data_IF_793098794430
#
_entry.id   IF_793098794430
#
_cell.length_a   1.000
_cell.length_b   1.000
_cell.length_c   1.000
_cell.angle_alpha   90.00
_cell.angle_beta   90.00
_cell.angle_gamma   90.00
#
_symmetry.space_group_name_H-M   'P 1'
#
loop_
_entity.id
_entity.type
_entity.pdbx_description
1 polymer ?
#
# COMPACT_ATOMS: atom_id res chain seq x y z
N UNK A 1 -8.34 -7.51 3.35
CA UNK A 1 -7.64 -6.73 3.85
C UNK A 1 -6.31 -6.99 3.60
N UNK A 2 -5.30 -5.73 3.65
CA UNK A 2 -4.17 -5.93 2.98
C UNK A 2 -3.34 -4.64 4.29
N UNK A 3 -2.66 -4.89 5.11
CA UNK A 3 -1.68 -4.10 5.77
C UNK A 3 -0.69 -3.17 5.18
N UNK A 4 -0.68 -2.31 5.47
CA UNK A 4 -0.09 -0.74 5.05
C UNK A 4 0.96 -1.04 6.20
N UNK A 5 2.29 -1.21 6.23
CA UNK A 5 3.40 -0.87 6.76
C UNK A 5 4.65 -0.25 6.87
N UNK A 6 4.76 -0.11 5.24
CA UNK A 6 6.03 0.88 5.09
C UNK A 6 6.22 2.33 5.50
N UNK A 7 6.47 3.06 4.32
CA UNK A 7 6.70 4.53 4.22
C UNK A 7 5.35 5.25 3.71
N UNK A 8 3.86 4.68 3.94
CA UNK A 8 2.77 5.62 4.07
C UNK A 8 2.47 6.96 4.65
N UNK A 9 1.53 7.60 4.37
CA UNK A 9 0.87 8.92 5.61
C UNK A 9 0.27 7.84 6.59
N UNK A 10 -0.42 7.09 5.96
CA UNK A 10 -1.36 6.36 7.31
C UNK A 10 -1.38 4.88 7.44
N UNK A 11 -0.57 4.53 7.89
CA UNK A 11 0.04 2.58 8.54
C UNK A 11 -1.35 2.12 8.92
N UNK A 12 -1.47 1.09 8.55
CA UNK A 12 -2.98 0.67 8.74
C UNK A 12 -3.47 -0.69 7.93
N UNK A 13 -4.40 -1.29 8.33
CA UNK A 13 -5.36 -2.07 7.62
C UNK A 13 -6.09 -1.73 6.58
N UNK A 14 -6.03 -2.13 5.51
CA UNK A 14 -7.39 -1.20 4.30
C UNK A 14 -8.34 -2.58 3.60
N UNK A 15 -9.25 -2.22 3.81
CA UNK A 15 -9.81 -3.19 2.71
C UNK A 15 -10.12 -2.24 1.34
N UNK A 16 -9.51 -3.45 0.37
CA UNK A 16 -9.45 -3.06 -1.01
C UNK A 16 -10.07 -3.14 -1.95
N UNK A 17 -10.94 -3.32 -3.03
CA UNK A 17 -11.22 -3.95 -3.67
C UNK A 17 -10.95 -5.33 -4.54
N UNK A 18 -11.60 -6.15 -5.11
CA UNK A 18 -10.43 -7.30 -5.40
C UNK A 18 -10.12 -7.09 -6.56
N UNK A 19 -9.33 -7.38 -6.86
CA UNK A 19 -7.89 -6.74 -8.25
C UNK A 19 -7.02 -5.62 -7.60
N UNK A 20 -7.66 -5.02 -6.67
CA UNK A 20 -6.69 -3.63 -6.31
C UNK A 20 -4.78 -3.98 -6.45
N UNK A 21 -4.43 -2.84 -6.54
CA UNK A 21 -2.78 -2.57 -6.60
C UNK A 21 -2.06 -2.47 -5.82
N UNK A 22 -1.14 -2.27 -5.83
CA UNK A 22 -0.05 -1.52 -4.61
C UNK A 22 -0.25 0.02 -4.66
N UNK A 23 -0.52 0.51 -5.55
CA UNK A 23 -0.89 1.93 -5.78
C UNK A 23 -2.43 2.42 -4.56
N UNK A 24 -3.13 1.75 -5.37
CA UNK A 24 -4.51 1.02 -4.48
C UNK A 24 -4.21 1.64 -2.91
N UNK A 25 -3.52 0.52 -2.50
CA UNK A 25 -3.45 1.00 -0.98
C UNK A 25 -2.48 2.24 -0.16
N UNK A 26 -1.84 2.56 -1.45
CA UNK A 26 -1.17 3.89 -1.15
C UNK A 26 -1.78 5.26 -1.13
N UNK A 27 -2.51 4.96 -1.86
CA UNK A 27 -3.56 6.13 -2.34
C UNK A 27 -4.32 6.00 -0.67
N UNK A 28 -5.35 4.59 -0.65
CA UNK A 28 -6.04 4.85 0.54
C UNK A 28 -5.50 5.00 2.04
N UNK A 29 -4.14 4.62 2.23
CA UNK A 29 -3.41 5.02 3.49
C UNK A 29 -3.09 6.55 3.33
N UNK A 30 -3.70 7.30 2.29
CA UNK A 30 -3.32 8.77 2.39
C UNK A 30 -2.14 9.34 1.51
N UNK A 31 -1.36 8.38 0.20
CA UNK A 31 -0.33 8.37 -0.26
C UNK A 31 1.10 8.19 0.74
N UNK A 32 2.30 8.28 0.06
CA UNK A 32 3.52 8.00 0.42
C UNK A 32 3.90 8.86 1.24
N UNK A 33 4.47 8.53 2.54
CA UNK A 33 5.47 9.65 3.32
C UNK A 33 6.77 10.21 2.82
N UNK A 34 6.54 11.35 3.01
CA UNK A 34 7.57 12.10 2.52
C UNK A 34 9.35 12.01 2.08
N UNK A 35 9.79 10.68 3.15
CA UNK A 35 10.83 10.19 3.19
C UNK A 35 10.55 8.82 2.66
N UNK A 36 9.88 8.51 1.83
CA UNK A 36 9.39 7.36 1.00
C UNK A 36 10.00 7.25 -0.14
N UNK A 37 10.67 6.19 -0.44
CA UNK A 37 11.93 5.91 -1.91
C UNK A 37 10.69 5.07 -2.87
N UNK A 38 10.16 5.65 -3.71
CA UNK A 38 8.74 5.37 -4.60
C UNK A 38 9.39 4.29 -5.41
N UNK A 39 10.88 4.18 -5.77
CA UNK A 39 11.63 3.16 -6.90
C UNK A 39 11.89 1.91 -6.07
N UNK A 40 11.24 1.59 -4.84
CA UNK A 40 11.51 1.15 -3.69
C UNK A 40 10.20 -0.27 -4.34
N UNK A 41 9.39 0.18 -4.67
CA UNK A 41 8.27 -0.64 -4.38
C UNK A 41 7.56 -0.33 -6.19
N UNK A 42 7.00 -1.74 -6.57
CA UNK A 42 6.18 -1.83 -7.66
C UNK A 42 4.90 -1.61 -6.89
N UNK A 43 4.70 -0.37 -7.42
CA UNK A 43 3.24 -0.07 -7.35
C UNK A 43 1.88 -0.56 -7.95
N UNK A 44 2.21 -1.19 -9.23
CA UNK A 44 2.02 -1.92 -10.01
C UNK A 44 1.11 -3.75 -9.45
N UNK A 45 2.06 -3.81 -8.50
CA UNK A 45 1.71 -5.31 -7.82
C UNK A 45 0.66 -5.36 -7.30
N UNK A 46 -0.24 -6.45 -7.69
CA UNK A 46 -1.61 -6.59 -7.29
C UNK A 46 -1.19 -7.08 -5.56
N UNK A 47 -2.42 -6.56 -5.03
CA UNK A 47 -2.36 -6.97 -3.47
C UNK A 47 -3.08 -8.56 -3.21
N UNK A 48 -2.77 -9.22 -2.60
CA UNK A 48 -3.79 -10.40 -1.67
C UNK A 48 -4.26 -9.86 -0.59
N UNK A 49 -5.40 -10.38 -0.07
CA UNK A 49 -5.66 -10.80 1.12
C UNK A 49 -4.98 -10.85 2.05
N UNK A 50 -4.74 -10.58 3.56
CA UNK A 50 -3.50 -11.33 4.38
C UNK A 50 -2.04 -10.55 4.20
N UNK A 51 -1.84 -9.84 2.57
CA UNK A 51 -0.87 -9.25 2.56
C UNK A 51 -0.08 -7.83 2.85
N UNK A 52 0.86 -8.09 3.56
CA UNK A 52 1.81 -6.86 4.08
C UNK A 52 2.64 -6.25 3.40
N UNK A 53 2.02 -4.94 2.73
CA UNK A 53 3.05 -4.00 1.90
C UNK A 53 3.79 -3.06 2.68
N UNK A 54 5.43 -3.22 2.21
CA UNK A 54 6.45 -2.44 2.97
C UNK A 54 6.83 -1.49 2.10
#
# INVERSE_FOLDING_TARGET
VVQAAGAVRSPGLYRLAPGARVDDLVRAAGGLAEDADPDRINLASPVADGERVW
#
